data_IF_648513809171
#
_entry.id   IF_648513809171
#
_cell.length_a   1.000
_cell.length_b   1.000
_cell.length_c   1.000
_cell.angle_alpha   90.00
_cell.angle_beta   90.00
_cell.angle_gamma   90.00
#
_symmetry.space_group_name_H-M   'P 1'
#
loop_
_entity.id
_entity.type
_entity.pdbx_description
1 polymer ?
#
# COMPACT_ATOMS: atom_id res chain seq x y z
N UNK A 1 -9.35 27.84 0.59
CA UNK A 1 -9.11 26.75 -0.64
C UNK A 1 -7.59 27.61 -1.25
N UNK A 2 -6.32 26.72 -0.77
CA UNK A 2 -5.16 27.27 -1.19
C UNK A 2 -5.35 27.50 -3.13
N UNK A 3 -4.58 28.02 -3.34
CA UNK A 3 -4.45 28.64 -5.38
C UNK A 3 -3.67 27.58 -5.70
N UNK A 4 -2.15 26.72 -4.92
CA UNK A 4 -1.83 25.79 -5.56
C UNK A 4 -2.52 24.36 -5.74
N UNK A 5 -3.54 23.85 -5.37
CA UNK A 5 -4.29 23.00 -5.23
C UNK A 5 -5.42 22.96 -6.17
N UNK A 6 -5.68 24.10 -6.87
CA UNK A 6 -6.14 24.21 -8.02
C UNK A 6 -5.78 24.23 -9.07
N UNK A 7 -4.38 24.22 -9.19
CA UNK A 7 -3.61 24.53 -10.36
C UNK A 7 -3.22 23.62 -10.73
N UNK A 8 -3.40 22.00 -9.59
CA UNK A 8 -2.60 20.69 -10.15
C UNK A 8 -3.82 19.97 -10.29
N UNK A 9 -5.16 20.37 -10.07
CA UNK A 9 -6.62 19.57 -9.90
C UNK A 9 -6.12 18.46 -11.16
N UNK A 10 -5.75 18.97 -12.33
CA UNK A 10 -5.72 17.62 -13.47
C UNK A 10 -4.30 17.22 -13.93
N UNK A 11 -3.80 17.42 -12.68
CA UNK A 11 -2.31 16.60 -12.90
C UNK A 11 -2.78 15.15 -11.42
N UNK A 12 -2.79 14.07 -11.97
CA UNK A 12 -2.83 13.10 -11.44
C UNK A 12 -1.97 12.04 -11.64
N UNK A 13 -0.95 10.99 -10.82
CA UNK A 13 -0.07 9.99 -11.44
C UNK A 13 -0.92 8.90 -12.11
N UNK A 14 -2.37 8.41 -12.05
CA UNK A 14 -2.78 7.47 -12.35
C UNK A 14 -2.05 5.62 -11.85
N UNK A 15 -2.62 4.74 -12.97
CA UNK A 15 -2.76 3.47 -12.65
C UNK A 15 -1.44 2.94 -12.78
N UNK A 16 -0.85 3.82 -14.06
CA UNK A 16 -0.22 2.92 -14.96
C UNK A 16 1.31 2.70 -14.48
N UNK A 17 1.38 3.45 -13.27
CA UNK A 17 2.84 2.79 -12.93
C UNK A 17 2.84 2.23 -11.14
N UNK A 18 1.59 1.49 -10.67
CA UNK A 18 1.12 1.03 -9.61
C UNK A 18 1.91 -0.41 -9.43
N UNK A 19 2.21 -1.18 -8.53
CA UNK A 19 2.26 -2.27 -8.32
C UNK A 19 1.33 -3.08 -8.74
N UNK A 20 0.23 -2.76 -8.85
CA UNK A 20 -1.17 -3.64 -9.48
C UNK A 20 -0.61 -3.80 -11.05
N UNK A 21 0.10 -2.80 -11.75
CA UNK A 21 -0.06 -3.14 -12.93
C UNK A 21 1.58 -3.37 -13.38
N UNK A 22 2.51 -4.05 -12.74
CA UNK A 22 3.78 -4.70 -13.14
C UNK A 22 3.45 -6.04 -13.50
N UNK A 23 4.63 -6.47 -14.94
CA UNK A 23 4.18 -7.37 -15.18
C UNK A 23 4.36 -8.77 -14.29
N UNK A 24 5.46 -8.57 -13.87
CA UNK A 24 6.22 -9.36 -12.44
C UNK A 24 4.98 -9.70 -11.56
N UNK A 25 4.37 -8.90 -11.26
CA UNK A 25 3.40 -9.36 -9.75
C UNK A 25 1.66 -9.26 -10.33
N UNK A 26 1.57 -10.02 -11.55
CA UNK A 26 0.61 -10.38 -12.08
C UNK A 26 0.10 -11.71 -11.73
N UNK A 27 -1.21 -12.09 -11.55
CA UNK A 27 -2.03 -13.37 -11.03
C UNK A 27 -3.38 -13.12 -10.49
N UNK A 28 -3.56 -14.47 -9.91
CA UNK A 28 -5.36 -14.15 -10.21
C UNK A 28 -6.16 -13.54 -9.43
N UNK A 29 -7.08 -12.87 -9.12
CA UNK A 29 -7.62 -12.00 -8.42
C UNK A 29 -8.87 -12.74 -7.07
N UNK A 30 -7.99 -13.72 -7.18
CA UNK A 30 -8.61 -14.48 -5.97
C UNK A 30 -8.97 -14.47 -4.34
N UNK A 31 -8.51 -13.62 -4.37
CA UNK A 31 -8.12 -12.70 -2.60
C UNK A 31 -9.18 -12.02 -2.57
N UNK A 32 -9.97 -11.66 -1.81
CA UNK A 32 -10.60 -10.53 -1.12
C UNK A 32 -10.28 -9.46 0.17
N UNK A 33 -9.89 -8.20 -0.40
CA UNK A 33 -9.14 -7.64 0.97
C UNK A 33 -10.52 -6.55 1.69
N UNK A 34 -10.37 -6.51 2.67
CA UNK A 34 -11.70 -5.70 2.97
C UNK A 34 -11.48 -4.85 4.44
N UNK A 35 -11.34 -3.89 4.69
CA UNK A 35 -11.83 -3.26 5.72
C UNK A 35 -13.09 -2.93 6.93
N UNK A 36 -13.17 -2.90 7.99
CA UNK A 36 -14.07 -2.27 8.91
C UNK A 36 -14.03 -1.26 9.47
N UNK A 37 -12.95 0.06 8.63
CA UNK A 37 -12.95 1.31 9.12
C UNK A 37 -13.23 2.16 7.73
N UNK A 38 -13.44 1.43 6.30
CA UNK A 38 -13.99 2.03 5.60
C UNK A 38 -14.40 1.01 4.17
N UNK A 39 -15.10 1.17 3.38
CA UNK A 39 -15.74 0.11 2.27
C UNK A 39 -14.84 0.44 0.93
N UNK A 40 -15.04 -0.01 0.01
CA UNK A 40 -14.15 0.09 -1.26
C UNK A 40 -14.60 1.21 -1.87
N UNK A 41 -13.96 2.40 -1.81
CA UNK A 41 -14.51 3.48 -2.75
C UNK A 41 -14.83 4.66 -1.98
N UNK A 42 -14.91 4.35 -0.50
CA UNK A 42 -15.47 5.23 0.29
C UNK A 42 -14.09 5.96 1.42
N UNK A 43 -14.81 7.31 2.28
CA UNK A 43 -13.59 8.30 2.41
C UNK A 43 -13.35 7.70 3.89
N UNK A 44 -12.14 7.42 4.18
CA UNK A 44 -11.10 6.53 4.94
C UNK A 44 -11.26 7.83 6.00
N UNK A 45 -12.07 7.35 7.17
CA UNK A 45 -11.78 8.17 8.58
C UNK A 45 -10.74 9.02 9.00
N UNK A 46 -10.84 10.21 9.77
CA UNK A 46 -9.48 11.25 9.98
C UNK A 46 -8.20 10.72 10.39
N UNK A 47 -8.43 9.88 11.43
CA UNK A 47 -7.59 9.23 12.17
C UNK A 47 -6.30 8.54 11.57
N UNK A 48 -6.61 7.65 10.03
CA UNK A 48 -6.24 7.06 8.92
C UNK A 48 -5.10 8.46 8.22
N UNK A 49 -5.33 9.52 7.98
CA UNK A 49 -4.54 10.58 7.75
C UNK A 49 -3.50 11.05 8.56
N UNK A 50 -2.51 11.44 7.54
CA UNK A 50 -0.82 11.72 8.16
C UNK A 50 -0.85 12.69 9.57
N UNK A 51 -0.08 12.99 10.58
CA UNK A 51 -0.16 14.02 11.73
C UNK A 51 -0.23 15.22 11.67
N UNK A 52 0.63 15.73 10.62
CA UNK A 52 0.78 16.55 9.62
C UNK A 52 -0.52 17.61 9.18
N UNK A 53 -1.96 16.42 8.97
CA UNK A 53 -2.68 17.20 8.27
C UNK A 53 -3.87 17.17 9.71
N UNK A 54 -3.67 16.69 10.90
CA UNK A 54 -4.72 16.12 12.17
C UNK A 54 -4.83 15.32 12.25
N UNK A 55 -4.58 14.15 11.42
CA UNK A 55 -4.85 12.48 11.79
C UNK A 55 -4.02 11.88 12.35
N UNK A 56 -4.39 10.53 12.77
CA UNK A 56 -3.05 9.58 14.10
C UNK A 56 -1.96 9.34 13.27
N UNK A 57 -2.11 8.87 11.57
CA UNK A 57 -1.41 8.40 10.97
C UNK A 57 -1.33 6.82 11.41
N UNK A 58 -2.78 6.70 11.85
CA UNK A 58 -3.25 5.17 12.14
C UNK A 58 -3.28 4.16 10.73
N UNK A 59 -2.61 3.08 10.30
CA UNK A 59 -3.10 2.01 9.43
C UNK A 59 -4.35 1.42 9.53
N UNK A 60 -5.11 1.41 8.95
CA UNK A 60 -6.71 1.25 8.82
C UNK A 60 -6.17 -0.77 9.01
N UNK A 61 -7.88 -0.98 10.07
CA UNK A 61 -7.74 -2.60 9.77
C UNK A 61 -7.42 -2.71 8.40
N UNK A 62 -6.84 -4.00 7.99
CA UNK A 62 -7.26 -4.79 6.98
C UNK A 62 -7.43 -6.03 7.33
N UNK A 63 -8.43 -7.40 6.39
CA UNK A 63 -8.41 -8.20 6.39
C UNK A 63 -8.56 -9.00 4.76
N UNK A 64 -8.23 -10.08 4.91
CA UNK A 64 -8.22 -10.72 3.85
C UNK A 64 -9.03 -12.38 3.77
N UNK A 65 -9.66 -12.96 2.44
CA UNK A 65 -9.87 -14.41 2.49
C UNK A 65 -8.83 -15.17 2.51
N UNK A 66 -8.64 -16.68 3.09
CA UNK A 66 -7.52 -17.42 3.25
C UNK A 66 -7.18 -17.61 1.64
N UNK A 67 -5.31 -17.36 1.71
CA UNK A 67 -4.89 -17.06 1.01
C UNK A 67 -4.32 -18.78 -0.23
N UNK A 68 -3.83 -18.62 -1.18
CA UNK A 68 -4.33 -20.22 -1.92
C UNK A 68 -2.99 -21.05 -1.66
N UNK A 69 -3.25 -22.37 -1.45
CA UNK A 69 -1.99 -22.98 -0.65
C UNK A 69 -0.45 -22.89 -1.96
N UNK A 70 0.18 -23.08 -1.20
CA UNK A 70 1.75 -22.21 -1.25
C UNK A 70 1.98 -20.92 -1.25
N UNK A 71 1.62 -20.47 -0.25
CA UNK A 71 1.63 -18.75 -0.70
C UNK A 71 2.16 -19.10 1.16
N UNK A 72 3.51 -18.43 0.46
CA UNK A 72 4.62 -17.94 1.17
C UNK A 72 4.80 -17.04 2.27
N UNK A 73 4.00 -15.89 1.69
CA UNK A 73 4.46 -14.57 2.02
C UNK A 73 3.85 -13.70 1.47
N UNK A 74 2.69 -12.82 2.10
CA UNK A 74 1.92 -11.88 1.49
C UNK A 74 2.98 -9.98 1.32
N UNK A 75 2.74 -10.10 0.25
CA UNK A 75 3.25 -8.37 -0.20
C UNK A 75 1.92 -7.02 -0.24
N UNK A 76 1.94 -6.11 1.27
CA UNK A 76 1.05 -5.46 0.75
C UNK A 76 1.97 -4.03 0.36
N UNK A 77 1.20 -3.04 -0.79
CA UNK A 77 2.11 -2.18 -1.09
C UNK A 77 0.47 -1.03 -1.16
N UNK A 78 0.70 0.22 -0.50
CA UNK A 78 -0.31 1.09 -0.68
C UNK A 78 -0.05 2.56 -1.26
N UNK A 79 -0.44 2.66 -1.98
CA UNK A 79 -0.21 3.81 -3.27
C UNK A 79 -1.03 4.99 -3.52
N UNK A 80 -0.68 6.07 -3.19
CA UNK A 80 -1.51 7.33 -3.99
C UNK A 80 -1.88 7.65 -5.56
N UNK A 81 -2.45 7.10 -5.73
CA UNK A 81 -2.47 7.21 -7.50
C UNK A 81 -3.00 8.59 -8.34
N UNK A 82 -3.57 9.37 -7.09
CA UNK A 82 -3.87 10.66 -7.55
C UNK A 82 -3.10 11.79 -6.99
N UNK A 83 -2.11 11.88 -6.67
CA UNK A 83 -0.60 12.83 -6.10
C UNK A 83 -0.27 13.13 -7.97
N UNK A 84 -0.14 14.37 -7.76
CA UNK A 84 0.15 15.18 -8.79
C UNK A 84 2.26 15.35 -8.89
N UNK A 85 2.25 13.98 -9.34
CA UNK A 85 3.28 13.53 -9.94
C UNK A 85 3.96 12.84 -10.91
N UNK A 86 4.79 12.35 -11.38
CA UNK A 86 4.66 11.26 -13.01
C UNK A 86 4.60 9.77 -12.37
N UNK A 87 4.08 9.76 -11.09
CA UNK A 87 4.16 8.06 -10.59
C UNK A 87 3.51 8.17 -8.99
N UNK A 88 2.77 7.12 -9.15
CA UNK A 88 2.34 7.10 -7.41
C UNK A 88 3.01 7.23 -6.32
N UNK A 89 3.11 7.85 -5.17
CA UNK A 89 3.63 8.21 -4.10
C UNK A 89 3.04 6.10 -2.99
N UNK A 90 4.02 5.79 -2.99
CA UNK A 90 4.19 4.82 -2.67
C UNK A 90 4.54 5.31 -0.57
N UNK A 91 3.20 4.83 -0.29
CA UNK A 91 3.06 5.26 1.26
C UNK A 91 3.46 3.86 2.64
N UNK A 92 3.02 2.62 2.06
CA UNK A 92 3.72 1.67 2.63
C UNK A 92 4.23 0.61 1.98
N UNK A 93 5.22 0.04 1.91
CA UNK A 93 5.74 -1.38 1.67
C UNK A 93 5.64 -1.93 2.86
N UNK A 94 4.81 -3.49 2.88
CA UNK A 94 5.00 -4.51 3.68
C UNK A 94 4.66 -5.95 3.59
N UNK A 95 5.56 -6.69 4.18
CA UNK A 95 5.84 -8.24 4.19
C UNK A 95 5.00 -8.60 5.34
N UNK A 96 4.02 -9.54 4.90
CA UNK A 96 3.20 -9.71 6.02
C UNK A 96 3.06 -11.79 5.93
N UNK A 97 3.43 -11.96 7.24
CA UNK A 97 2.75 -13.49 7.68
C UNK A 97 1.42 -14.19 7.03
N UNK A 98 1.07 -14.86 5.73
CA UNK A 98 -0.08 -15.24 5.67
C UNK A 98 -0.89 -16.14 6.39
N UNK A 99 -0.36 -16.69 7.91
CA UNK A 99 -1.06 -16.86 8.97
C UNK A 99 -1.98 -16.00 9.75
N UNK A 100 -1.82 -14.47 9.39
CA UNK A 100 -2.08 -13.32 10.40
C UNK A 100 -3.39 -13.20 10.23
N UNK A 101 -4.33 -13.57 9.25
CA UNK A 101 -5.25 -13.32 8.16
C UNK A 101 -5.91 -12.20 8.18
N UNK A 102 -5.54 -10.95 9.16
CA UNK A 102 -5.62 -9.59 9.58
C UNK A 102 -4.61 -8.46 9.87
N UNK A 103 -4.45 -7.70 10.03
CA UNK A 103 -3.81 -6.71 9.80
C UNK A 103 -4.64 -5.38 11.32
N UNK A 104 -4.72 -5.48 12.48
CA UNK A 104 -5.24 -4.04 13.00
C UNK A 104 -4.88 -2.78 13.40
N UNK A 105 -5.36 -1.98 13.57
CA UNK A 105 -5.17 -0.65 12.89
C UNK A 105 -3.85 0.10 13.92
N UNK A 106 -2.73 0.01 12.95
CA UNK A 106 -1.39 0.87 13.63
C UNK A 106 -0.77 -0.36 13.19
N UNK A 107 -1.37 -1.30 12.76
CA UNK A 107 -0.25 -2.93 12.54
C UNK A 107 0.89 -2.89 11.59
N UNK A 108 0.69 -1.10 10.73
CA UNK A 108 2.23 -1.05 10.04
C UNK A 108 2.68 -0.31 10.49
N UNK A 109 2.57 0.55 11.87
CA UNK A 109 3.56 1.33 12.24
C UNK A 109 5.39 0.79 12.33
N UNK A 110 6.11 1.98 11.85
CA UNK A 110 7.72 1.78 11.50
C UNK A 110 8.45 1.16 13.04
N UNK A 111 7.84 1.61 14.35
CA UNK A 111 8.89 1.30 15.37
C UNK A 111 8.24 0.09 15.78
N UNK A 112 6.66 -0.16 15.96
CA UNK A 112 6.24 -1.27 16.59
C UNK A 112 5.38 -1.71 15.25
N UNK A 113 5.79 -2.81 14.51
CA UNK A 113 5.26 -3.03 13.42
C UNK A 113 4.30 -4.31 14.50
N UNK A 114 3.26 -4.82 13.86
CA UNK A 114 2.03 -6.15 14.56
C UNK A 114 3.13 -7.43 14.16
N UNK A 115 2.88 -8.39 14.89
CA UNK A 115 4.12 -9.74 14.92
C UNK A 115 3.40 -10.07 13.54
N UNK A 116 4.54 -11.18 12.99
CA UNK A 116 4.42 -11.47 11.42
C UNK A 116 4.52 -10.51 10.33
N UNK A 117 4.39 -8.93 10.67
CA UNK A 117 4.73 -7.50 9.91
C UNK A 117 6.30 -7.57 9.83
N UNK A 118 7.09 -7.01 8.36
CA UNK A 118 7.37 -6.73 8.00
C UNK A 118 7.50 -5.74 7.56
N UNK A 119 7.72 -3.76 7.88
CA UNK A 119 7.47 -2.84 7.39
C UNK A 119 8.95 -2.67 6.32
N UNK A 120 9.04 -2.26 5.18
CA UNK A 120 10.14 -1.91 4.33
C UNK A 120 10.27 -0.33 3.95
N UNK A 121 11.18 -0.24 3.50
CA UNK A 121 11.03 1.25 2.73
C UNK A 121 10.35 1.57 1.72
N UNK A 122 9.25 2.77 1.90
CA UNK A 122 8.58 3.39 0.63
C UNK A 122 9.48 4.49 0.01
N UNK A 123 8.41 5.11 -0.61
CA UNK A 123 8.55 6.36 -1.26
C UNK A 123 8.87 7.95 -0.44
N UNK A 124 7.71 7.62 0.84
CA UNK A 124 7.58 8.44 2.00
C UNK A 124 8.35 8.33 3.45
N UNK A 125 8.42 7.24 3.35
CA UNK A 125 9.26 6.60 4.57
C UNK A 125 9.30 5.42 5.29
N UNK A 126 9.40 4.60 5.70
CA UNK A 126 9.20 3.04 6.51
C UNK A 126 7.85 2.98 7.42
N UNK A 127 6.89 1.80 7.22
CA UNK A 127 5.86 1.89 7.70
C UNK A 127 5.09 3.14 7.29
N UNK A 128 3.44 2.83 7.56
CA UNK A 128 2.33 3.35 7.12
C UNK A 128 2.88 5.13 6.75
N UNK A 129 2.27 5.51 6.35
CA UNK A 129 2.37 6.64 5.87
C UNK A 129 1.02 7.29 5.79
N UNK A 130 0.15 7.86 6.67
CA UNK A 130 -1.34 7.92 6.33
C UNK A 130 -1.60 9.39 5.02
N UNK A 131 -3.09 9.31 4.61
CA UNK A 131 -3.43 10.48 3.87
C UNK A 131 -3.02 12.20 3.83
N UNK A 132 -2.17 12.58 3.28
CA UNK A 132 -1.81 13.91 3.27
C UNK A 132 -2.11 14.70 2.03
N UNK A 133 -3.20 14.39 1.06
CA UNK A 133 -3.35 15.41 0.04
C UNK A 133 -3.12 16.46 -0.13
N UNK A 134 -2.89 17.51 -1.09
CA UNK A 134 -2.55 18.65 -1.32
C UNK A 134 -4.01 19.28 -1.01
N UNK A 135 -4.38 20.49 -0.18
CA UNK A 135 -5.08 21.14 0.25
C UNK A 135 -5.89 22.03 -1.19
N UNK A 136 -7.25 21.19 -1.43
CA UNK A 136 -7.79 22.03 -2.64
C UNK A 136 -7.47 21.56 -3.95
N UNK A 137 -6.99 19.94 -3.80
CA UNK A 137 -6.76 19.59 -5.30
C UNK A 137 -7.65 18.40 -5.52
N UNK A 138 -8.81 18.34 -4.54
CA UNK A 138 -9.97 16.87 -5.13
C UNK A 138 -9.28 16.02 -4.27
N UNK A 139 -10.40 14.65 -4.48
CA UNK A 139 -10.13 13.67 -3.61
C UNK A 139 -8.94 13.06 -4.08
N UNK A 140 -7.93 12.14 -3.25
CA UNK A 140 -7.05 11.26 -3.77
C UNK A 140 -7.56 9.95 -3.16
N UNK A 141 -6.88 8.89 -3.98
CA UNK A 141 -7.27 7.79 -4.27
C UNK A 141 -5.97 6.84 -3.80
N UNK A 142 -6.55 6.34 -2.31
CA UNK A 142 -5.00 5.16 -1.70
C UNK A 142 -5.33 4.09 -1.71
N UNK A 143 -4.78 3.41 -2.79
CA UNK A 143 -4.99 2.00 -3.19
C UNK A 143 -4.11 0.68 -2.26
N UNK A 144 -4.63 -0.15 -1.61
CA UNK A 144 -4.34 -0.92 -0.97
C UNK A 144 -3.88 -2.17 -1.68
N UNK A 145 -3.10 -2.72 -1.85
CA UNK A 145 -3.21 -3.92 -3.10
C UNK A 145 -1.85 -5.27 -2.13
N UNK A 146 -2.77 -6.03 -2.17
CA UNK A 146 -2.58 -7.08 -1.08
C UNK A 146 -1.88 -8.26 -2.25
N UNK A 147 -0.77 -8.96 -2.38
CA UNK A 147 0.40 -10.24 -3.40
C UNK A 147 0.46 -11.20 -2.39
N UNK A 148 -0.32 -12.62 -2.45
CA UNK A 148 0.18 -14.19 -2.42
C UNK A 148 1.30 -14.35 -3.04
N UNK A 149 2.69 -14.78 -2.32
CA UNK A 149 3.25 -14.93 -3.26
C UNK A 149 3.94 -16.48 -2.73
N UNK A 150 4.41 -17.16 -3.44
CA UNK A 150 4.89 -18.43 -3.59
C UNK A 150 6.17 -18.41 -2.77
N UNK A 151 7.12 -17.74 -2.92
CA UNK A 151 8.01 -17.65 -2.12
C UNK A 151 8.27 -16.21 -1.49
N UNK A 152 8.90 -16.04 -0.61
CA UNK A 152 9.10 -14.94 0.15
C UNK A 152 10.48 -14.13 -0.62
N UNK A 153 10.18 -12.72 -0.80
CA UNK A 153 10.95 -11.40 -1.16
C UNK A 153 12.00 -11.67 -1.03
N UNK A 154 12.62 -11.91 -0.37
CA UNK A 154 14.32 -12.32 0.06
C UNK A 154 15.05 -13.34 -1.00
N UNK A 155 14.13 -14.13 -0.90
CA UNK A 155 14.46 -15.82 -1.73
C UNK A 155 15.18 -15.66 -2.61
N UNK A 156 15.55 -14.52 -3.54
CA UNK A 156 16.19 -14.31 -5.54
C UNK A 156 17.23 -13.61 -4.85
N UNK A 157 18.46 -14.39 -5.99
CA UNK A 157 19.49 -14.25 -5.75
C UNK A 157 19.75 -12.85 -6.38
N UNK A 158 20.42 -11.59 -5.80
CA UNK A 158 20.89 -10.44 -6.28
C UNK A 158 19.25 -9.51 -5.69
N UNK A 159 18.71 -10.02 -4.84
CA UNK A 159 17.66 -9.19 -4.34
C UNK A 159 18.91 -8.26 -3.14
N UNK A 160 18.79 -7.20 -3.27
CA UNK A 160 19.08 -5.83 -2.36
C UNK A 160 18.35 -5.94 -1.25
N UNK A 161 19.16 -6.05 -0.31
CA UNK A 161 18.58 -6.42 1.41
C UNK A 161 17.12 -5.64 1.45
N UNK A 162 16.07 -6.26 1.00
CA UNK A 162 14.85 -5.28 0.89
C UNK A 162 14.34 -4.35 1.65
N UNK A 163 15.25 -4.18 3.07
CA UNK A 163 14.77 -3.01 3.67
C UNK A 163 15.55 -1.70 3.07
N UNK A 164 16.42 -1.83 2.60
CA UNK A 164 17.15 -0.69 1.80
C UNK A 164 16.42 -0.43 0.59
N UNK A 165 16.25 -1.14 -0.60
CA UNK A 165 15.70 -0.92 -1.78
C UNK A 165 14.77 -0.10 -1.88
N UNK A 166 14.96 1.12 -2.83
CA UNK A 166 13.87 1.92 -3.15
C UNK A 166 12.70 0.84 -3.69
N UNK A 167 11.65 1.51 -3.43
CA UNK A 167 9.97 0.54 -3.55
C UNK A 167 10.14 0.06 -4.69
N UNK A 168 10.45 0.93 -6.16
CA UNK A 168 10.33 0.64 -7.58
C UNK A 168 11.91 -0.41 -7.50
N UNK A 169 12.52 -0.70 -7.12
CA UNK A 169 13.50 -1.79 -7.23
C UNK A 169 13.39 -2.74 -6.79
N UNK A 170 12.83 -2.90 -5.71
CA UNK A 170 12.07 -3.89 -4.68
C UNK A 170 10.88 -4.33 -5.72
N UNK A 171 9.59 -3.70 -5.80
CA UNK A 171 8.98 -4.49 -6.41
C UNK A 171 9.06 -5.03 -7.86
N UNK A 172 9.95 -3.93 -8.47
CA UNK A 172 10.52 -4.47 -10.21
C UNK A 172 11.22 -5.85 -9.94
N UNK A 173 11.98 -5.93 -9.16
CA UNK A 173 12.64 -7.21 -8.63
C UNK A 173 12.33 -8.69 -8.06
N UNK A 174 10.44 -8.47 -7.52
CA UNK A 174 10.01 -9.63 -7.28
C UNK A 174 9.74 -10.26 -8.55
N UNK A 175 10.59 -11.87 -8.29
CA UNK A 175 10.68 -12.83 -8.97
C UNK A 175 9.47 -14.34 -8.60
N UNK A 176 9.27 -13.77 -7.31
CA UNK A 176 8.59 -15.19 -7.07
C UNK A 176 6.95 -15.08 -7.43
N UNK A 177 6.36 -15.86 -7.90
CA UNK A 177 4.99 -16.09 -8.39
C UNK A 177 3.99 -15.50 -7.58
N UNK A 178 2.64 -14.50 -7.89
CA UNK A 178 1.80 -14.58 -7.33
C UNK A 178 0.46 -15.57 -7.78
N UNK A 179 0.14 -16.47 -6.42
CA UNK A 179 -0.49 -17.16 -6.08
C UNK A 179 -1.83 -16.75 -6.26
N UNK A 180 -2.05 -15.51 -5.65
CA UNK A 180 -3.60 -14.51 -6.09
C UNK A 180 -3.12 -12.78 -5.27
N UNK A 181 -4.13 -12.11 -6.02
CA UNK A 181 -4.22 -11.09 -5.46
C UNK A 181 -5.47 -10.14 -5.35
N UNK A 182 -5.27 -9.13 -4.07
CA UNK A 182 -6.50 -8.35 -4.26
C UNK A 182 -6.61 -6.80 -3.94
N UNK A 183 -7.11 -5.91 -4.08
CA UNK A 183 -7.40 -4.34 -3.98
C UNK A 183 -8.33 -4.16 -2.97
N UNK A 184 -8.16 -3.07 -2.28
CA UNK A 184 -8.92 -1.99 -1.47
C UNK A 184 -8.65 -0.49 -1.85
N UNK A 185 -9.68 0.70 -2.04
CA UNK A 185 -9.27 1.83 -2.05
C UNK A 185 -10.25 2.63 -1.41
N UNK A 186 -9.32 3.38 -0.68
CA UNK A 186 -10.21 4.44 0.01
C UNK A 186 -9.56 5.53 -0.29
N UNK A 187 -10.54 6.71 0.08
CA UNK A 187 -10.63 8.35 -0.37
C UNK A 187 -9.89 9.14 0.41
N UNK A 188 -9.01 10.06 0.47
CA UNK A 188 -9.15 11.11 1.46
C UNK A 188 -9.29 12.40 0.49
N UNK A 189 -9.54 14.09 1.21
CA UNK A 189 -9.50 15.02 0.63
C UNK A 189 -8.81 16.54 1.47
N UNK A 190 -8.50 17.11 1.51
CA UNK A 190 -8.39 18.22 2.47
C UNK A 190 -8.67 19.49 1.86
#
# INVERSE_FOLDING_TARGET
MTLLGRLLNNRRAGEAHTAWNLPNLQGPALLTLTSRDFDHGDPMPPRHGAKNVGGENLSPHLAWTAPPPGTAQLLLVVEDIDVPLPRPAVHCVALVDPASGELAPGALDARRPATGVRVLRSTIGRGYHGPAPIKGHGPHRYTFQLFALAAPVDGAPGAAAADRARPRALLGAVTAPVLARSRLTGTYER
#
